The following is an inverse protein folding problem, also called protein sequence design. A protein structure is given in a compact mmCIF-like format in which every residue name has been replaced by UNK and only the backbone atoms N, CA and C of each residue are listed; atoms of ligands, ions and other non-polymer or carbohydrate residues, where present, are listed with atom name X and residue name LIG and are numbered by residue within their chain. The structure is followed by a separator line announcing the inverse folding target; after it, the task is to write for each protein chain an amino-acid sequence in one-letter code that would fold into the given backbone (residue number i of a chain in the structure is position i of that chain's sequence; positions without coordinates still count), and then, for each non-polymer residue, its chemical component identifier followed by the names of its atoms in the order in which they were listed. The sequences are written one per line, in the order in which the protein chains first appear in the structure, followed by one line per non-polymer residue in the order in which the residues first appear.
data_IF_393861096315
#
_entry.id   IF_393861096315
#
_cell.length_a   1.000
_cell.length_b   1.000
_cell.length_c   1.000
_cell.angle_alpha   90.00
_cell.angle_beta   90.00
_cell.angle_gamma   90.00
#
_symmetry.space_group_name_H-M   'P 1'
#
loop_
_entity.id
_entity.type
_entity.pdbx_description
1 polymer ?
#
# COMPACT_ATOMS: atom_id res chain seq x y z
N UNK A 1 5.38 14.81 -58.71
CA UNK A 1 4.34 14.22 -57.61
C UNK A 1 5.50 14.12 -56.28
N UNK A 2 5.56 14.67 -55.26
CA UNK A 2 6.44 14.84 -54.42
C UNK A 2 6.62 13.49 -53.16
N UNK A 3 7.47 13.00 -52.90
CA UNK A 3 7.61 12.24 -52.18
C UNK A 3 7.34 12.90 -50.98
N UNK A 4 6.59 12.59 -49.36
CA UNK A 4 6.14 13.36 -48.14
C UNK A 4 7.27 12.08 -47.21
N UNK A 5 8.13 12.50 -46.99
CA UNK A 5 9.29 11.83 -45.74
C UNK A 5 8.54 11.83 -44.80
N UNK A 6 8.11 10.84 -44.45
CA UNK A 6 7.49 10.69 -43.12
C UNK A 6 8.76 10.75 -41.77
N UNK A 7 8.09 12.25 -40.56
CA UNK A 7 8.63 12.68 -39.91
C UNK A 7 8.38 11.09 -38.94
N UNK A 8 9.58 10.95 -38.16
CA UNK A 8 9.52 9.84 -36.85
C UNK A 8 8.74 10.46 -35.83
N UNK A 9 8.02 10.26 -34.83
CA UNK A 9 7.94 11.12 -33.75
C UNK A 9 9.23 11.00 -32.63
N UNK A 10 9.58 11.95 -31.74
CA UNK A 10 10.68 11.76 -31.22
C UNK A 10 9.78 11.54 -29.51
N UNK A 11 10.33 10.46 -28.98
CA UNK A 11 10.13 10.04 -27.50
C UNK A 11 10.65 10.62 -26.88
N UNK A 12 9.37 11.10 -26.06
CA UNK A 12 9.81 12.18 -25.44
C UNK A 12 9.91 11.00 -23.69
N UNK A 13 11.35 11.08 -23.70
CA UNK A 13 12.00 10.55 -22.24
C UNK A 13 11.49 11.22 -21.28
N UNK A 14 10.59 10.54 -20.60
CA UNK A 14 10.09 11.27 -19.40
C UNK A 14 11.50 10.66 -18.32
N UNK A 15 12.30 11.95 -17.57
CA UNK A 15 13.43 11.43 -16.85
C UNK A 15 12.84 11.51 -15.56
N UNK A 16 12.52 10.52 -15.08
CA UNK A 16 12.41 10.08 -13.58
C UNK A 16 13.39 10.60 -13.33
N UNK A 17 13.19 11.60 -12.11
CA UNK A 17 14.27 12.46 -11.15
C UNK A 17 14.56 11.44 -10.20
N UNK A 18 15.43 10.79 -9.80
CA UNK A 18 16.22 9.79 -9.09
C UNK A 18 15.94 11.01 -7.59
N UNK A 19 15.13 10.63 -7.05
CA UNK A 19 14.53 11.27 -5.51
C UNK A 19 15.27 10.17 -4.73
N UNK A 20 16.46 11.54 -3.77
CA UNK A 20 17.14 10.69 -2.91
C UNK A 20 16.16 10.14 -1.49
N UNK A 21 16.60 8.97 -1.00
CA UNK A 21 16.01 8.40 0.04
C UNK A 21 15.56 9.56 0.92
N UNK A 22 16.38 10.69 1.69
CA UNK A 22 16.43 11.59 2.86
C UNK A 22 15.33 12.74 1.99
N UNK A 23 15.40 12.65 0.78
CA UNK A 23 14.35 13.79 0.38
C UNK A 23 12.70 13.28 0.56
N UNK A 24 12.37 12.09 0.52
CA UNK A 24 11.07 11.41 0.29
C UNK A 24 11.25 11.24 2.25
N UNK A 25 12.00 10.82 3.15
CA UNK A 25 11.74 10.82 4.54
C UNK A 25 11.05 12.26 4.83
N UNK A 26 11.37 12.93 4.06
CA UNK A 26 10.95 14.72 4.73
C UNK A 26 9.06 14.64 4.15
N UNK A 27 8.62 13.73 3.89
CA UNK A 27 7.16 13.95 3.10
C UNK A 27 6.26 12.99 4.19
N UNK A 28 7.41 12.73 5.43
CA UNK A 28 5.92 12.14 6.79
C UNK A 28 6.40 13.11 7.83
N UNK A 29 5.52 13.22 8.75
CA UNK A 29 5.70 13.72 10.10
C UNK A 29 6.99 13.47 11.05
N UNK A 30 7.66 14.67 11.85
CA UNK A 30 8.87 14.19 12.18
C UNK A 30 8.70 13.25 13.18
N UNK A 31 7.83 13.14 13.61
CA UNK A 31 7.55 11.88 14.91
C UNK A 31 7.98 10.63 14.15
N UNK A 32 7.03 10.64 12.68
CA UNK A 32 7.44 9.33 11.82
C UNK A 32 8.68 8.83 11.48
N UNK A 33 9.48 9.94 11.20
CA UNK A 33 10.74 9.81 10.29
C UNK A 33 11.76 8.86 11.44
N UNK A 34 12.23 8.99 12.49
CA UNK A 34 13.10 7.64 12.97
C UNK A 34 12.94 6.40 12.69
N UNK A 35 11.53 6.18 12.42
CA UNK A 35 10.84 4.59 12.53
C UNK A 35 10.88 4.44 10.86
N UNK A 36 11.15 5.38 9.91
CA UNK A 36 11.25 5.02 8.56
C UNK A 36 12.64 4.86 8.02
N UNK A 37 12.69 3.47 7.20
CA UNK A 37 14.49 2.75 7.44
C UNK A 37 14.66 3.05 6.07
N UNK A 38 13.28 2.06 5.23
CA UNK A 38 13.46 2.73 3.74
C UNK A 38 12.17 3.55 3.10
N UNK A 39 12.49 4.24 2.29
CA UNK A 39 11.27 4.65 1.30
C UNK A 39 11.75 4.47 0.08
N UNK A 40 10.86 3.99 -1.02
CA UNK A 40 11.38 3.67 -2.05
C UNK A 40 10.46 4.44 -3.42
N UNK A 41 10.69 5.00 -4.23
CA UNK A 41 10.12 5.84 -5.33
C UNK A 41 9.67 4.66 -6.67
N UNK A 42 8.30 4.35 -6.70
CA UNK A 42 8.12 3.43 -7.58
C UNK A 42 7.67 4.09 -9.05
N UNK A 43 7.65 3.17 -10.19
CA UNK A 43 6.99 3.98 -10.99
C UNK A 43 5.73 4.39 -11.09
N UNK A 44 5.76 5.87 -11.02
CA UNK A 44 4.47 6.61 -11.27
C UNK A 44 3.63 6.97 -12.57
N UNK A 45 3.05 5.70 -12.34
CA UNK A 45 1.72 5.07 -13.36
C UNK A 45 0.57 5.05 -12.57
N UNK A 46 -0.46 4.61 -13.00
CA UNK A 46 -1.73 4.58 -12.48
C UNK A 46 -1.52 2.87 -11.97
N UNK A 47 -1.00 1.99 -11.66
CA UNK A 47 -0.44 0.90 -10.68
C UNK A 47 0.58 1.09 -9.77
N UNK A 48 0.83 2.86 -9.46
CA UNK A 48 1.56 2.79 -8.29
C UNK A 48 1.46 2.34 -6.73
N UNK A 49 0.47 2.05 -7.02
CA UNK A 49 -0.15 1.34 -5.75
C UNK A 49 -0.11 0.12 -5.64
N UNK A 50 -0.15 -0.83 -6.37
CA UNK A 50 0.12 -2.12 -6.54
C UNK A 50 1.56 -2.38 -6.55
N UNK A 51 2.45 -1.50 -7.61
CA UNK A 51 3.04 -1.48 -7.13
C UNK A 51 4.82 -1.53 -6.01
N UNK A 52 4.43 -0.55 -4.47
CA UNK A 52 4.37 -0.17 -4.16
C UNK A 52 4.17 -1.29 -3.06
N UNK A 53 3.37 -2.41 -2.79
CA UNK A 53 2.61 -3.56 -2.16
C UNK A 53 4.15 -4.25 -3.06
N UNK A 54 3.71 -5.09 -4.30
CA UNK A 54 5.13 -5.99 -4.61
C UNK A 54 6.36 -5.70 -4.00
N UNK A 55 6.79 -4.15 -4.02
CA UNK A 55 7.86 -4.11 -3.18
C UNK A 55 8.51 -4.23 -2.23
N UNK A 56 6.85 -3.65 -1.11
CA UNK A 56 6.93 -3.81 0.35
C UNK A 56 7.22 -5.55 0.71
N UNK A 57 5.97 -6.03 -0.44
CA UNK A 57 6.46 -7.69 0.03
C UNK A 57 7.89 -8.60 -0.53
N UNK A 58 9.09 -7.68 -1.09
CA UNK A 58 10.30 -7.70 -1.43
C UNK A 58 10.15 -8.29 -3.01
N UNK A 59 9.24 -8.32 -3.70
CA UNK A 59 8.97 -8.82 -5.24
C UNK A 59 9.82 -7.38 -5.78
N UNK A 60 10.04 -7.59 -6.98
CA UNK A 60 10.01 -6.71 -8.41
C UNK A 60 8.60 -5.96 -8.39
N UNK A 61 9.25 -4.64 -8.72
CA UNK A 61 7.33 -3.97 -9.22
C UNK A 61 7.35 -3.77 -9.72
N UNK A 62 7.04 -4.43 -11.19
CA UNK A 62 6.88 -5.50 -12.32
C UNK A 62 5.62 -6.52 -11.85
N UNK A 63 5.88 -6.81 -10.71
CA UNK A 63 4.87 -7.71 -10.55
C UNK A 63 3.28 -7.02 -9.77
N UNK A 64 3.36 -6.30 -9.77
CA UNK A 64 1.84 -5.51 -9.79
C UNK A 64 0.83 -6.07 -10.03
N UNK A 65 0.64 -6.72 -11.28
CA UNK A 65 -0.47 -7.89 -11.90
C UNK A 65 -0.32 -8.83 -11.46
N UNK A 66 0.58 -9.46 -10.52
CA UNK A 66 0.73 -10.40 -9.32
C UNK A 66 -0.42 -10.17 -8.19
N UNK A 67 -0.33 -8.96 -8.03
CA UNK A 67 -0.59 -8.08 -6.61
C UNK A 67 -1.75 -8.05 -7.08
N UNK A 68 -2.70 -7.22 -7.94
CA UNK A 68 -3.74 -7.08 -8.15
C UNK A 68 -4.69 -9.00 -8.49
N UNK A 69 -3.96 -9.69 -8.84
CA UNK A 69 -4.68 -10.58 -9.27
C UNK A 69 -4.71 -11.59 -7.70
N UNK A 70 -3.77 -11.52 -6.99
CA UNK A 70 -3.76 -12.30 -5.49
C UNK A 70 -4.80 -11.44 -4.78
N UNK A 71 -5.04 -10.20 -5.33
CA UNK A 71 -6.10 -9.67 -3.99
C UNK A 71 -7.61 -9.50 -4.91
N UNK A 72 -7.66 -9.81 -5.81
CA UNK A 72 -8.86 -10.19 -6.65
C UNK A 72 -9.30 -11.53 -6.12
N UNK A 73 -8.51 -12.88 -5.97
CA UNK A 73 -8.62 -13.73 -5.65
C UNK A 73 -8.77 -14.08 -4.41
N UNK A 74 -8.02 -12.77 -3.48
CA UNK A 74 -8.36 -13.38 -1.97
C UNK A 74 -10.25 -12.55 -1.93
N UNK A 75 -10.63 -11.34 -2.65
CA UNK A 75 -12.05 -10.89 -2.40
C UNK A 75 -12.77 -12.05 -3.23
N UNK A 76 -12.77 -12.44 -4.09
CA UNK A 76 -13.70 -13.04 -4.46
C UNK A 76 -13.98 -14.72 -3.58
N UNK A 77 -12.75 -15.26 -3.34
CA UNK A 77 -12.79 -16.66 -2.20
C UNK A 77 -13.82 -16.28 -0.80
N UNK A 78 -13.31 -14.76 -0.45
CA UNK A 78 -13.92 -14.23 1.14
C UNK A 78 -15.03 -13.53 0.70
N UNK A 79 -15.75 -13.51 -0.62
CA UNK A 79 -16.68 -12.50 -0.67
C UNK A 79 -17.71 -12.04 0.41
N UNK A 80 -18.10 -13.33 0.82
CA UNK A 80 -19.41 -12.96 1.72
C UNK A 80 -18.98 -12.80 2.80
N UNK A 81 -17.50 -12.85 3.72
CA UNK A 81 -17.07 -12.29 4.67
C UNK A 81 -16.62 -10.92 4.96
N UNK A 82 -16.23 -10.34 3.22
CA UNK A 82 -15.70 -8.67 2.67
C UNK A 82 -17.09 -7.96 2.98
N UNK A 83 -18.18 -8.83 2.24
CA UNK A 83 -19.68 -8.10 2.01
C UNK A 83 -20.11 -8.14 3.53
N UNK A 84 -20.02 -8.50 4.74
CA UNK A 84 -20.26 -8.43 6.14
C UNK A 84 -19.49 -7.63 7.09
N UNK A 85 -18.51 -7.48 6.39
CA UNK A 85 -17.17 -6.03 6.99
C UNK A 85 -17.47 -4.90 6.85
N UNK A 86 -18.15 -4.90 5.06
CA UNK A 86 -18.17 -3.73 4.92
C UNK A 86 -19.55 -2.94 5.36
N UNK A 87 -20.68 -4.06 5.55
CA UNK A 87 -21.95 -4.09 5.17
C UNK A 87 -22.65 -3.83 4.22
N UNK A 88 -21.82 -4.26 2.65
CA UNK A 88 -22.30 -3.92 1.25
C UNK A 88 -22.05 -5.14 0.23
N UNK A 89 -22.76 -5.41 -0.16
CA UNK A 89 -21.74 -6.30 -1.40
C UNK A 89 -21.69 -5.67 -2.63
N UNK A 90 -22.23 -4.78 -2.74
CA UNK A 90 -22.31 -3.35 -3.83
C UNK A 90 -21.36 -2.68 -3.66
N UNK A 91 -20.23 -2.72 -2.40
CA UNK A 91 -18.54 -1.93 -2.15
C UNK A 91 -17.91 -2.97 -2.39
N UNK A 92 -18.08 -4.70 -2.20
CA UNK A 92 -17.45 -5.82 -2.74
C UNK A 92 -17.28 -5.52 -4.42
N UNK A 93 -18.78 -5.43 -5.32
CA UNK A 93 -18.30 -5.45 -6.53
C UNK A 93 -17.37 -4.28 -7.03
N UNK A 94 -17.58 -3.13 -6.48
CA UNK A 94 -16.89 -2.47 -6.70
C UNK A 94 -15.27 -2.52 -6.34
N UNK A 95 -14.90 -3.37 -5.70
CA UNK A 95 -13.62 -3.39 -5.31
C UNK A 95 -13.20 -4.40 -6.17
N UNK A 96 -14.01 -5.56 -6.48
CA UNK A 96 -13.81 -6.37 -7.94
C UNK A 96 -13.65 -5.91 -9.17
N UNK A 97 -14.05 -5.01 -9.23
CA UNK A 97 -14.51 -3.63 -10.74
C UNK A 97 -12.85 -2.95 -10.61
N UNK A 98 -12.17 -2.93 -9.51
CA UNK A 98 -11.19 -1.83 -9.10
C UNK A 98 -9.74 -2.73 -9.48
N UNK A 99 -10.06 -4.03 -8.98
CA UNK A 99 -8.96 -4.90 -9.00
C UNK A 99 -8.96 -5.80 -10.55
N UNK A 100 -10.01 -5.74 -10.93
CA UNK A 100 -10.23 -6.32 -12.63
C UNK A 100 -9.40 -5.49 -13.38
N UNK A 101 -8.33 -5.19 -13.52
CA UNK A 101 -7.41 -3.87 -14.68
C UNK A 101 -6.38 -4.59 -14.52
N UNK A 102 -6.21 -4.98 -15.50
CA UNK A 102 -4.59 -5.21 -16.45
C UNK A 102 -4.05 -4.57 -17.49
N UNK A 103 -4.62 -3.60 -17.96
CA UNK A 103 -3.70 -2.72 -18.71
C UNK A 103 -2.66 -1.53 -18.38
N UNK A 104 -1.96 -0.97 -19.46
CA UNK A 104 -1.25 -0.38 -18.78
C UNK A 104 -1.32 1.37 -19.20
N UNK A 105 -2.70 1.45 -19.73
CA UNK A 105 -3.46 2.94 -18.99
C UNK A 105 -3.92 3.48 -18.16
N UNK A 106 -3.16 4.72 -18.09
CA UNK A 106 -3.98 5.07 -16.42
C UNK A 106 -5.72 5.34 -16.50
N UNK A 107 -6.13 4.61 -15.19
CA UNK A 107 -7.21 4.53 -15.05
C UNK A 107 -8.13 4.90 -13.24
N UNK A 108 -8.43 6.28 -13.09
CA UNK A 108 -8.11 6.10 -11.83
C UNK A 108 -9.35 5.57 -10.95
N UNK A 109 -10.59 5.05 -11.69
CA UNK A 109 -11.52 4.25 -11.73
C UNK A 109 -10.97 2.35 -10.74
N UNK A 110 -9.51 2.59 -11.07
CA UNK A 110 -8.83 1.14 -10.94
C UNK A 110 -7.75 1.48 -9.97
N UNK A 111 -7.82 2.40 -9.26
CA UNK A 111 -6.65 3.01 -7.72
C UNK A 111 -6.95 1.96 -6.97
N UNK A 112 -6.30 2.02 -5.79
CA UNK A 112 -6.68 1.03 -5.02
C UNK A 112 -7.25 2.13 -3.76
N UNK A 113 -8.40 1.42 -3.52
CA UNK A 113 -9.41 2.63 -2.40
C UNK A 113 -9.01 2.19 -1.48
N UNK A 114 -8.33 2.87 -0.79
CA UNK A 114 -7.51 2.79 1.14
C UNK A 114 -9.15 4.16 1.42
N UNK A 115 -9.09 3.32 2.92
CA UNK A 115 -8.69 1.87 3.81
C UNK A 115 -9.43 0.97 3.10
N UNK A 116 -10.67 0.75 2.41
CA UNK A 116 -11.40 -0.50 2.14
C UNK A 116 -10.96 -1.71 1.67
N UNK A 117 -9.37 -1.08 0.82
CA UNK A 117 -8.39 -2.67 0.36
C UNK A 117 -7.40 -3.08 1.58
N UNK A 118 -7.20 -2.22 2.63
CA UNK A 118 -6.45 -2.48 3.71
C UNK A 118 -6.54 -4.03 4.42
N UNK A 119 -7.39 -4.56 4.59
CA UNK A 119 -8.24 -6.01 5.26
C UNK A 119 -7.76 -6.85 3.92
N UNK A 120 -7.93 -6.65 3.09
CA UNK A 120 -7.76 -7.36 1.77
C UNK A 120 -6.05 -7.64 1.77
N UNK A 121 -5.48 -7.13 1.67
CA UNK A 121 -3.79 -6.52 1.17
C UNK A 121 -3.54 -7.49 2.35
N UNK A 122 -4.11 -7.20 3.92
CA UNK A 122 -3.58 -7.80 5.30
C UNK A 122 -3.65 -9.07 4.93
N UNK A 123 -4.86 -9.34 5.08
CA UNK A 123 -5.32 -11.13 4.67
C UNK A 123 -4.56 -11.79 3.22
N UNK A 124 -4.61 -11.21 2.71
CA UNK A 124 -3.91 -11.94 1.31
C UNK A 124 -2.77 -12.39 1.71
N UNK A 125 -1.55 -11.30 2.23
CA UNK A 125 -0.20 -12.00 2.30
C UNK A 125 -0.09 -11.89 3.62
N UNK A 126 -1.10 -12.26 4.91
CA UNK A 126 -0.42 -12.45 6.34
C UNK A 126 0.90 -11.28 6.88
N UNK A 127 0.09 -10.22 5.99
CA UNK A 127 0.93 -9.10 6.68
C UNK A 127 -0.05 -8.22 7.70
N UNK A 128 0.43 -6.93 8.35
CA UNK A 128 -0.06 -6.15 9.23
C UNK A 128 0.33 -5.11 8.25
N UNK A 129 -0.95 -4.44 7.54
CA UNK A 129 -1.12 -3.60 6.98
C UNK A 129 -1.14 -1.85 7.69
N UNK A 130 -0.23 -1.19 7.80
CA UNK A 130 -0.20 0.53 8.05
C UNK A 130 -0.25 1.28 7.00
N UNK A 131 -1.90 2.39 7.12
CA UNK A 131 -2.23 3.35 5.93
C UNK A 131 -1.61 4.54 6.91
N UNK A 132 -0.76 5.23 6.50
CA UNK A 132 0.20 5.97 6.79
C UNK A 132 -0.68 7.48 6.50
N UNK A 133 -1.28 8.23 6.95
CA UNK A 133 -2.38 9.37 6.84
C UNK A 133 -2.00 10.47 7.68
N UNK A 134 -1.82 12.05 7.21
CA UNK A 134 -1.09 12.88 8.04
C UNK A 134 -1.68 13.03 9.79
N UNK A 135 -3.14 12.72 10.17
CA UNK A 135 -4.13 12.30 11.10
C UNK A 135 -3.79 11.33 11.47
N UNK A 136 -3.76 10.23 10.93
CA UNK A 136 -4.21 8.98 11.88
C UNK A 136 -3.74 7.69 11.14
N UNK A 137 -3.35 6.82 11.23
CA UNK A 137 -2.58 5.59 11.08
C UNK A 137 -3.28 4.04 11.42
N UNK A 138 -4.42 3.98 9.80
CA UNK A 138 -5.17 2.58 10.28
C UNK A 138 -4.61 1.75 10.04
N UNK A 139 -4.49 1.17 11.23
CA UNK A 139 -3.59 -0.53 10.75
C UNK A 139 -4.76 -1.76 10.78
N UNK A 140 -4.48 -2.33 9.92
CA UNK A 140 -4.97 -3.56 9.19
C UNK A 140 -4.38 -5.05 9.61
N UNK A 141 -5.27 -5.76 10.35
CA UNK A 141 -4.69 -7.65 10.85
C UNK A 141 -5.12 -8.19 9.74
N UNK A 142 -4.44 -9.05 9.55
CA UNK A 142 -4.69 -10.11 8.62
C UNK A 142 -6.12 -11.30 9.23
N UNK A 143 -7.47 -11.00 8.25
CA UNK A 143 -8.68 -11.58 9.28
C UNK A 143 -8.82 -12.76 9.45
N UNK A 144 -7.91 -13.39 8.86
CA UNK A 144 -8.01 -15.28 8.42
C UNK A 144 -6.64 -16.19 9.03
N UNK A 145 -5.65 -15.24 9.18
CA UNK A 145 -4.72 -15.95 9.57
C UNK A 145 -4.37 -16.46 11.28
N UNK A 146 -3.87 -17.61 11.60
CA UNK A 146 -4.28 -17.87 13.33
C UNK A 146 -3.03 -16.57 13.88
N UNK A 147 -3.10 -16.28 15.03
CA UNK A 147 -2.26 -15.46 16.02
C UNK A 147 -0.61 -16.24 15.99
N UNK A 148 -0.32 -15.42 14.72
CA UNK A 148 1.29 -15.37 14.34
C UNK A 148 2.16 -14.51 15.76
N UNK A 149 3.05 -15.21 16.33
CA UNK A 149 4.05 -14.33 17.35
C UNK A 149 4.51 -13.47 16.67
N UNK A 150 4.22 -12.09 17.54
CA UNK A 150 4.55 -10.79 17.01
C UNK A 150 6.46 -10.94 16.60
N UNK A 151 7.27 -11.78 17.18
CA UNK A 151 8.24 -11.40 15.94
C UNK A 151 8.60 -11.90 14.70
N UNK A 152 7.52 -12.96 14.12
CA UNK A 152 7.16 -14.03 12.92
C UNK A 152 6.07 -12.80 12.66
N UNK A 153 5.75 -11.95 12.71
CA UNK A 153 4.94 -10.54 11.80
C UNK A 153 5.14 -9.82 11.31
N UNK A 154 5.35 -9.71 9.64
CA UNK A 154 5.45 -8.82 8.85
C UNK A 154 4.68 -7.67 8.94
N UNK A 155 5.42 -6.52 9.48
CA UNK A 155 4.57 -5.42 9.10
C UNK A 155 4.99 -4.45 7.74
N UNK A 156 4.10 -3.90 6.78
CA UNK A 156 4.66 -3.15 5.93
C UNK A 156 3.62 -1.81 6.05
N UNK A 157 4.41 -0.72 5.47
CA UNK A 157 3.23 0.94 5.67
C UNK A 157 3.22 1.28 3.91
N UNK A 158 2.05 1.86 4.00
CA UNK A 158 2.16 2.57 2.34
C UNK A 158 1.87 3.87 2.83
N UNK A 159 1.85 5.17 2.31
CA UNK A 159 1.70 6.27 2.25
C UNK A 159 1.18 6.50 0.90
N UNK A 160 0.30 7.54 0.93
CA UNK A 160 -0.28 8.22 -0.58
C UNK A 160 -0.30 10.03 -0.12
N UNK A 161 1.03 9.89 -0.87
CA UNK A 161 1.47 11.80 -0.83
C UNK A 161 1.11 11.74 -2.54
N UNK A 162 1.07 13.48 -2.70
CA UNK A 162 0.88 14.30 -3.84
C UNK A 162 0.75 12.87 -5.40
N UNK A 163 -0.23 12.56 -4.85
CA UNK A 163 -0.57 11.94 -6.27
C UNK A 163 -0.44 10.62 -6.84
N UNK A 164 1.09 10.15 -6.04
CA UNK A 164 1.90 9.20 -6.03
C UNK A 164 2.29 7.82 -4.96
N UNK A 165 1.67 6.66 -4.96
CA UNK A 165 2.20 5.95 -3.94
C UNK A 165 3.36 5.62 -3.51
N UNK A 166 3.82 6.04 -2.71
CA UNK A 166 5.36 5.87 -2.13
C UNK A 166 5.66 4.39 -1.41
N UNK A 167 6.53 3.91 -1.39
CA UNK A 167 6.94 2.74 -0.49
C UNK A 167 7.80 2.93 0.64
N UNK A 168 6.60 2.24 2.01
CA UNK A 168 7.76 3.04 3.24
C UNK A 168 7.50 1.78 3.89
N UNK A 169 8.73 0.82 4.24
CA UNK A 169 8.99 0.11 4.78
C UNK A 169 9.52 0.06 6.02
N UNK A 170 8.69 0.10 7.30
CA UNK A 170 8.69 0.63 8.48
C UNK A 170 9.10 -0.96 9.13
N UNK A 171 10.50 -0.55 10.27
CA UNK A 171 10.93 -1.71 10.99
C UNK A 171 10.09 -1.42 12.32
N UNK A 172 9.06 -2.33 12.94
CA UNK A 172 9.07 -2.36 14.16
C UNK A 172 8.45 -1.07 15.01
N UNK A 173 7.04 -1.06 14.70
CA UNK A 173 6.38 -0.53 16.22
C UNK A 173 6.06 -0.72 17.42
N UNK A 174 7.92 -0.77 17.98
CA UNK A 174 7.97 -0.91 19.28
C UNK A 174 7.22 -0.27 19.94
N UNK A 175 6.00 0.47 20.39
CA UNK A 175 5.51 0.90 21.28
C UNK A 175 4.38 0.07 21.90
N UNK A 176 4.78 -0.33 23.19
CA UNK A 176 3.71 -0.38 24.70
C UNK A 176 2.18 -0.99 24.20
N UNK A 177 1.85 -2.27 24.19
CA UNK A 177 0.91 -2.82 25.06
C UNK A 177 1.47 -3.14 25.91
N UNK A 178 1.89 -2.88 26.93
CA UNK A 178 2.16 -3.74 28.30
C UNK A 178 3.35 -3.05 29.23
N UNK A 179 2.64 -1.31 29.95
CA UNK A 179 2.99 -1.56 31.00
C UNK A 179 2.37 -0.32 31.53
N UNK A 180 1.53 -0.24 32.06
CA UNK A 180 0.72 0.98 32.51
C UNK A 180 1.28 0.27 33.96
N UNK A 181 2.34 0.18 34.35
CA UNK A 181 2.63 0.57 35.71
C UNK A 181 2.01 1.83 36.82
N UNK A 182 0.93 1.76 36.84
CA UNK A 182 -0.02 2.50 38.08
C UNK A 182 0.79 2.62 39.28
N UNK A 183 1.10 3.93 38.74
CA UNK A 183 1.86 4.45 39.95
C UNK A 183 1.26 4.85 41.03
N UNK A 184 0.93 4.50 41.89
CA UNK A 184 -0.46 4.54 43.39
C UNK A 184 1.18 5.56 43.74
N UNK A 185 0.85 6.87 43.56
CA UNK A 185 1.20 8.25 44.74
C UNK A 185 0.48 7.72 45.90
N UNK A 186 0.62 7.33 46.56
CA UNK A 186 0.43 7.06 48.10
C UNK A 186 0.94 8.31 48.85
N UNK A 187 0.46 9.50 48.75
CA UNK A 187 0.90 10.84 49.98
C UNK A 187 0.12 10.49 50.98
N UNK A 188 0.06 10.61 51.95
CA UNK A 188 -0.18 10.29 53.42
C UNK A 188 0.13 11.98 53.52
#
# INVERSE_FOLDING_TARGET
MSSKQKRRPKEKVHHARSIKPIELTNAFPVALRPYIILVKDVAADGHCDFRAIASLLGYNEDRWVQVRKDLLQELETYSNCYSKLYGSEIRVHELKYALRYFETCENIDRWMTMPDMGHIIASCYGVVLIHLLDVQFPTFSPLRTTPIPLAACKEIAIEFSNHHFVQSSLIKLYFYAGVLEIRSSNSS
#
